data_IF_551962534061
#
_entry.id   IF_551962534061
#
_cell.length_a   1.000
_cell.length_b   1.000
_cell.length_c   1.000
_cell.angle_alpha   90.00
_cell.angle_beta   90.00
_cell.angle_gamma   90.00
#
_symmetry.space_group_name_H-M   'P 1'
#
loop_
_entity.id
_entity.type
_entity.pdbx_description
1 polymer ?
#
# COMPACT_ATOMS: atom_id res chain seq x y z
N UNK A 1 -33.90 -8.74 28.66
CA UNK A 1 -32.64 -8.19 29.15
C UNK A 1 -31.60 -8.23 28.51
N UNK A 2 -31.01 -7.13 27.70
CA UNK A 2 -29.95 -7.31 26.86
C UNK A 2 -28.99 -7.91 27.44
N UNK A 3 -27.95 -8.91 26.52
CA UNK A 3 -26.94 -9.52 27.21
C UNK A 3 -25.94 -8.25 27.63
N UNK A 4 -25.23 -8.14 28.70
CA UNK A 4 -24.13 -7.30 28.55
C UNK A 4 -23.27 -6.94 27.85
N UNK A 5 -22.85 -7.95 26.65
CA UNK A 5 -21.84 -7.60 25.54
C UNK A 5 -22.48 -6.00 24.90
N UNK A 6 -23.90 -6.51 24.54
CA UNK A 6 -24.77 -5.62 23.97
C UNK A 6 -24.72 -4.46 24.76
N UNK A 7 -25.01 -3.48 25.83
CA UNK A 7 -24.82 -2.62 26.50
C UNK A 7 -23.46 -2.12 26.27
N UNK A 8 -22.62 -2.63 26.71
CA UNK A 8 -21.15 -2.01 26.66
C UNK A 8 -21.21 -1.48 25.13
N UNK A 9 -21.31 -2.45 23.84
CA UNK A 9 -21.06 -1.48 22.69
C UNK A 9 -22.08 -0.63 22.49
N UNK A 10 -23.25 -0.70 22.89
CA UNK A 10 -23.94 0.81 23.05
C UNK A 10 -23.58 2.23 23.47
N UNK A 11 -22.90 1.53 24.96
CA UNK A 11 -22.23 2.43 25.78
C UNK A 11 -20.53 2.93 24.56
N UNK A 12 -20.27 2.04 24.59
CA UNK A 12 -18.95 2.99 23.70
C UNK A 12 -19.44 3.64 21.98
N UNK A 13 -20.94 3.22 21.58
CA UNK A 13 -21.11 4.08 20.44
C UNK A 13 -22.08 5.20 20.90
N UNK A 14 -22.47 5.64 22.02
CA UNK A 14 -23.06 6.34 22.50
C UNK A 14 -22.14 7.35 23.00
N UNK A 15 -20.68 6.98 23.22
CA UNK A 15 -20.00 8.12 23.45
C UNK A 15 -18.92 9.09 21.81
N UNK A 16 -19.71 8.32 21.01
CA UNK A 16 -18.77 8.44 19.27
C UNK A 16 -18.52 10.09 19.37
N UNK A 17 -19.52 11.17 19.92
CA UNK A 17 -19.63 12.48 19.52
C UNK A 17 -17.94 12.94 20.52
N UNK A 18 -18.13 12.48 21.85
CA UNK A 18 -16.82 12.80 22.78
C UNK A 18 -15.87 12.25 22.65
N UNK A 19 -14.79 12.47 21.62
CA UNK A 19 -13.47 11.31 21.57
C UNK A 19 -12.49 11.26 23.45
N UNK A 20 -12.39 11.73 23.70
CA UNK A 20 -11.66 11.48 24.99
C UNK A 20 -12.46 10.90 26.04
N UNK A 21 -13.57 11.20 26.05
CA UNK A 21 -14.53 9.96 27.07
C UNK A 21 -14.79 8.88 26.42
N UNK A 22 -14.79 8.60 24.85
CA UNK A 22 -14.88 7.16 24.09
C UNK A 22 -13.78 6.38 24.34
N UNK A 23 -12.77 6.86 24.26
CA UNK A 23 -11.31 6.64 24.28
C UNK A 23 -10.73 6.11 25.83
N UNK A 24 -11.45 6.92 26.82
CA UNK A 24 -11.50 6.94 28.22
C UNK A 24 -12.08 5.65 28.75
N UNK A 25 -13.02 5.31 28.15
CA UNK A 25 -14.17 4.09 28.17
C UNK A 25 -13.25 2.80 27.74
N UNK A 26 -13.26 3.07 26.34
CA UNK A 26 -12.34 2.14 25.74
C UNK A 26 -11.67 1.34 26.33
N UNK A 27 -10.50 1.96 27.08
CA UNK A 27 -9.56 1.78 27.93
C UNK A 27 -9.78 0.72 28.87
N UNK A 28 -11.25 0.96 29.42
CA UNK A 28 -11.58 0.17 30.53
C UNK A 28 -12.24 -1.42 30.12
N UNK A 29 -12.25 -1.38 28.70
CA UNK A 29 -12.98 -2.28 27.83
C UNK A 29 -11.90 -3.64 28.09
N UNK A 30 -10.50 -3.25 27.73
CA UNK A 30 -9.32 -3.83 27.52
C UNK A 30 -8.94 -5.10 28.38
N UNK A 31 -9.96 -5.32 29.39
CA UNK A 31 -9.98 -6.49 30.64
C UNK A 31 -10.29 -7.76 30.52
N UNK A 32 -9.73 -8.67 30.86
CA UNK A 32 -10.00 -10.30 30.42
C UNK A 32 -11.57 -10.80 30.47
N UNK A 33 -12.52 -10.08 31.32
CA UNK A 33 -13.78 -10.08 31.63
C UNK A 33 -14.70 -9.97 29.99
N UNK A 34 -14.28 -8.98 28.93
CA UNK A 34 -14.65 -8.76 27.92
C UNK A 34 -14.31 -9.92 26.95
N UNK A 35 -15.21 -10.38 25.33
CA UNK A 35 -14.32 -11.00 25.14
C UNK A 35 -14.01 -10.07 23.95
N UNK A 36 -13.63 -11.16 22.75
CA UNK A 36 -12.43 -10.48 21.33
C UNK A 36 -13.55 -9.60 20.15
N UNK A 37 -14.60 -9.68 20.20
CA UNK A 37 -15.52 -8.37 19.78
C UNK A 37 -15.59 -7.04 20.39
N UNK A 38 -15.28 -7.14 21.28
CA UNK A 38 -14.91 -5.79 21.99
C UNK A 38 -14.34 -5.42 22.67
N UNK A 39 -12.82 -6.05 22.51
CA UNK A 39 -11.64 -5.90 22.63
C UNK A 39 -11.11 -4.85 21.28
N UNK A 40 -11.79 -5.62 19.98
CA UNK A 40 -11.82 -4.88 18.48
C UNK A 40 -12.57 -3.88 18.68
N UNK A 41 -13.68 -3.48 19.10
CA UNK A 41 -14.17 -2.12 18.74
C UNK A 41 -13.21 -1.26 19.86
N UNK A 42 -13.31 -1.39 21.29
CA UNK A 42 -12.00 -0.50 22.19
C UNK A 42 -10.76 -0.29 21.32
N UNK A 43 -10.23 -1.24 21.05
CA UNK A 43 -9.09 -1.32 19.93
C UNK A 43 -9.11 0.29 19.00
N UNK A 44 -10.31 -0.24 18.28
CA UNK A 44 -10.52 0.90 16.80
C UNK A 44 -10.50 2.13 17.31
N UNK A 45 -11.19 2.51 18.67
CA UNK A 45 -11.47 3.36 19.35
C UNK A 45 -9.94 4.08 19.70
N UNK A 46 -9.48 3.24 20.22
CA UNK A 46 -7.83 3.83 20.59
C UNK A 46 -6.79 4.38 19.65
N UNK A 47 -7.18 3.26 18.25
CA UNK A 47 -6.41 3.59 17.10
C UNK A 47 -6.43 4.84 16.68
N UNK A 48 -7.68 5.44 16.42
CA UNK A 48 -8.41 6.59 16.28
C UNK A 48 -8.35 8.04 17.00
N UNK A 49 -7.96 7.35 18.58
CA UNK A 49 -8.12 8.65 19.90
C UNK A 49 -6.97 8.39 21.12
N UNK A 50 -6.03 8.24 20.46
CA UNK A 50 -4.86 7.65 21.34
C UNK A 50 -5.29 7.85 22.99
N UNK A 51 -4.99 7.42 23.91
CA UNK A 51 -5.29 7.70 25.01
C UNK A 51 -4.05 7.39 26.18
N UNK A 52 -3.21 7.84 26.14
CA UNK A 52 -1.82 7.12 27.01
C UNK A 52 -2.14 6.67 27.96
N UNK A 53 -2.89 6.51 29.26
CA UNK A 53 -3.67 5.92 30.32
C UNK A 53 -3.72 4.45 30.26
N UNK A 54 -4.10 4.34 28.60
CA UNK A 54 -4.98 2.63 28.40
C UNK A 54 -3.44 1.73 28.19
N UNK A 55 -2.13 2.46 27.79
CA UNK A 55 -1.23 1.79 27.55
C UNK A 55 -0.40 0.54 28.38
N UNK A 56 -0.74 0.94 29.88
CA UNK A 56 -0.23 -0.79 30.82
C UNK A 56 -1.56 -1.33 30.14
N UNK A 57 -2.80 -1.09 30.23
CA UNK A 57 -3.66 -2.29 29.50
C UNK A 57 -3.27 -3.17 28.08
N UNK A 58 -2.88 -2.04 27.06
CA UNK A 58 -2.91 -2.64 25.96
C UNK A 58 -1.68 -3.69 26.29
N UNK A 59 -0.51 -3.31 26.93
CA UNK A 59 0.47 -4.41 27.26
C UNK A 59 -0.25 -5.69 27.96
N UNK A 60 -0.59 -4.95 28.95
CA UNK A 60 -1.52 -6.78 29.39
C UNK A 60 -1.77 -7.47 28.96
N UNK A 61 -2.82 -6.67 28.02
CA UNK A 61 -3.78 -7.11 26.91
C UNK A 61 -2.72 -8.33 25.88
N UNK A 62 -1.87 -7.75 25.47
CA UNK A 62 -1.26 -8.25 24.19
C UNK A 62 -0.18 -9.46 25.27
N UNK A 63 0.38 -9.33 26.22
CA UNK A 63 1.05 -10.32 26.94
C UNK A 63 0.48 -11.92 27.21
N UNK A 64 -0.74 -11.52 27.29
CA UNK A 64 -1.71 -12.43 27.43
C UNK A 64 -1.70 -13.12 26.64
N UNK A 65 -2.33 -12.67 24.90
CA UNK A 65 -2.47 -13.28 23.69
C UNK A 65 -1.47 -13.89 23.25
N UNK A 66 0.15 -13.38 23.10
CA UNK A 66 0.74 -13.95 23.48
C UNK A 66 1.46 -15.45 23.85
N UNK A 67 1.08 -15.12 25.20
CA UNK A 67 1.19 -15.96 26.14
C UNK A 67 0.14 -17.61 25.75
N UNK A 68 -0.79 -17.64 24.90
CA UNK A 68 -1.85 -18.23 24.79
C UNK A 68 -1.43 -18.87 23.13
N UNK A 69 -0.48 -18.86 22.88
CA UNK A 69 -0.01 -19.21 20.96
C UNK A 69 -1.15 -19.35 20.34
N UNK A 70 -1.66 -18.44 19.62
CA UNK A 70 -2.66 -18.42 18.56
C UNK A 70 -4.30 -18.95 19.37
N UNK A 71 -4.62 -19.60 20.06
CA UNK A 71 -6.05 -20.04 20.47
C UNK A 71 -6.77 -18.87 20.68
N UNK A 72 -6.41 -17.70 21.63
CA UNK A 72 -6.89 -16.52 21.84
C UNK A 72 -6.93 -15.45 20.62
N UNK A 73 -6.18 -15.74 19.81
CA UNK A 73 -5.98 -14.47 18.69
C UNK A 73 -5.44 -15.35 17.21
N UNK A 74 -6.15 -15.99 16.84
CA UNK A 74 -5.82 -16.53 15.71
C UNK A 74 -5.33 -16.12 14.54
N UNK A 75 -4.36 -16.12 14.10
CA UNK A 75 -3.54 -15.09 12.85
C UNK A 75 -3.32 -13.90 13.26
N UNK A 76 -2.79 -13.53 15.15
CA UNK A 76 -2.68 -12.37 15.65
C UNK A 76 -3.41 -10.95 15.30
N UNK A 77 -4.65 -10.83 14.97
CA UNK A 77 -5.34 -9.81 14.78
C UNK A 77 -5.56 -8.60 15.41
N UNK A 78 -5.50 -9.11 16.75
CA UNK A 78 -5.99 -8.44 17.89
C UNK A 78 -4.30 -7.81 18.41
N UNK A 79 -3.67 -8.65 18.40
CA UNK A 79 -2.01 -8.44 19.27
C UNK A 79 -1.87 -7.30 17.55
N UNK A 80 -1.97 -7.50 15.95
CA UNK A 80 -1.88 -6.51 15.07
C UNK A 80 -2.46 -5.30 15.66
N UNK A 81 -4.17 -5.15 16.07
CA UNK A 81 -4.49 -3.94 16.37
C UNK A 81 -4.25 -3.60 17.81
N UNK A 82 -3.80 -4.18 18.66
CA UNK A 82 -2.82 -3.60 20.00
C UNK A 82 -1.47 -2.66 19.50
N UNK A 83 -1.03 -3.24 18.98
CA UNK A 83 0.37 -2.39 18.49
C UNK A 83 -0.56 -0.80 17.71
N UNK A 84 -1.01 -1.31 16.57
CA UNK A 84 -1.74 0.14 15.97
C UNK A 84 -1.89 0.49 17.24
N UNK A 85 -3.44 0.62 17.99
CA UNK A 85 -3.38 1.20 18.99
C UNK A 85 -2.18 2.20 19.93
N UNK A 86 -1.14 1.55 20.41
CA UNK A 86 0.04 1.61 20.42
C UNK A 86 0.94 2.59 20.27
N UNK A 87 0.80 2.08 18.81
CA UNK A 87 1.78 3.34 17.70
C UNK A 87 1.93 4.92 18.46
N UNK A 88 0.78 5.50 18.44
CA UNK A 88 0.79 6.77 18.44
C UNK A 88 1.46 7.20 20.09
N UNK A 89 1.59 6.62 21.28
CA UNK A 89 1.81 6.87 22.24
C UNK A 89 3.01 5.75 22.65
N UNK A 90 3.45 5.23 22.12
CA UNK A 90 4.68 4.42 22.03
C UNK A 90 6.20 5.46 22.49
N UNK A 91 6.93 4.46 23.63
CA UNK A 91 7.77 4.96 24.07
C UNK A 91 9.08 3.84 23.81
N UNK A 92 10.09 4.50 24.03
CA UNK A 92 11.30 3.29 23.90
C UNK A 92 11.27 2.59 25.29
N UNK A 93 10.50 2.32 26.21
CA UNK A 93 10.41 0.91 26.64
C UNK A 93 9.55 0.28 26.18
N UNK A 94 8.69 0.31 25.05
CA UNK A 94 7.62 -0.41 24.39
C UNK A 94 8.68 -1.36 23.33
N UNK A 95 9.84 -0.83 23.01
CA UNK A 95 10.99 -1.62 21.79
C UNK A 95 10.91 -3.38 21.86
N UNK A 96 11.58 -3.77 23.46
CA UNK A 96 11.31 -5.18 23.36
C UNK A 96 10.27 -6.08 23.11
N UNK A 97 8.78 -5.63 23.51
CA UNK A 97 7.69 -5.85 22.35
C UNK A 97 7.59 -5.81 20.96
N UNK A 98 7.49 -5.13 20.62
CA UNK A 98 7.85 -4.43 19.06
C UNK A 98 8.44 -5.57 18.09
N UNK A 99 9.69 -5.43 18.95
CA UNK A 99 10.91 -6.28 18.44
C UNK A 99 10.89 -7.39 18.10
N UNK A 100 10.12 -8.32 19.51
CA UNK A 100 9.20 -9.69 19.09
C UNK A 100 7.93 -9.57 17.72
N UNK A 101 7.57 -8.48 18.16
CA UNK A 101 6.02 -8.35 17.22
C UNK A 101 6.46 -8.67 16.02
N UNK A 102 7.44 -7.54 15.53
CA UNK A 102 8.18 -7.58 14.28
C UNK A 102 8.68 -9.01 13.52
N UNK A 103 9.11 -9.80 14.80
CA UNK A 103 9.74 -10.75 14.35
C UNK A 103 8.76 -12.31 14.75
N UNK A 104 7.44 -11.77 14.58
CA UNK A 104 6.06 -13.29 14.82
C UNK A 104 6.11 -13.70 13.66
N UNK A 105 6.11 -15.03 13.64
CA UNK A 105 4.84 -15.85 12.48
C UNK A 105 4.60 -16.78 13.35
N UNK A 106 3.29 -16.87 12.87
CA UNK A 106 1.60 -17.35 13.62
C UNK A 106 1.10 -18.43 11.77
N UNK A 107 1.40 -20.09 12.22
CA UNK A 107 0.48 -21.19 11.41
C UNK A 107 -0.65 -21.97 11.77
N UNK A 108 -1.57 -21.26 12.28
CA UNK A 108 -2.91 -21.68 12.78
C UNK A 108 -3.07 -22.68 11.97
N UNK A 109 -4.11 -23.81 12.84
CA UNK A 109 -4.71 -24.66 12.24
C UNK A 109 -6.04 -24.39 11.46
N UNK A 110 -6.55 -25.01 10.61
CA UNK A 110 -5.74 -26.47 10.10
C UNK A 110 -4.90 -26.14 8.61
N UNK A 111 -5.00 -24.65 7.80
CA UNK A 111 -4.62 -24.77 6.75
C UNK A 111 -2.97 -24.50 6.80
N UNK A 112 -2.19 -23.75 8.86
CA UNK A 112 -0.91 -24.18 8.63
C UNK A 112 -0.20 -23.09 7.66
N UNK A 113 -1.25 -21.93 7.31
CA UNK A 113 -0.56 -21.14 6.40
C UNK A 113 -0.27 -19.97 7.55
N UNK A 114 0.75 -18.96 7.14
CA UNK A 114 1.49 -17.86 8.04
C UNK A 114 0.36 -16.35 7.79
N UNK A 115 0.15 -16.33 9.20
CA UNK A 115 -1.19 -15.18 9.07
C UNK A 115 -0.38 -13.80 10.59
N UNK A 116 0.24 -13.92 10.69
CA UNK A 116 1.26 -13.18 11.38
C UNK A 116 1.78 -11.73 10.63
N UNK A 117 1.51 -11.59 9.11
CA UNK A 117 1.70 -10.42 8.17
C UNK A 117 1.51 -9.11 8.97
N UNK A 118 0.47 -8.64 9.09
CA UNK A 118 -0.09 -7.38 9.69
C UNK A 118 0.12 -7.42 11.50
N UNK A 119 0.50 -8.32 11.85
CA UNK A 119 1.46 -7.97 13.41
C UNK A 119 2.43 -7.69 12.73
N UNK A 120 3.80 -8.03 12.09
CA UNK A 120 5.00 -7.88 11.46
C UNK A 120 4.70 -6.03 10.79
N UNK A 121 3.80 -6.05 10.44
CA UNK A 121 3.86 -4.60 8.97
C UNK A 121 3.52 -3.26 10.27
N UNK A 122 2.71 -3.51 11.47
CA UNK A 122 2.25 -2.74 12.38
C UNK A 122 3.51 -2.35 13.47
N UNK A 123 4.19 -3.17 13.89
CA UNK A 123 5.03 -3.29 14.67
C UNK A 123 6.83 -2.67 13.70
N UNK A 124 6.74 -3.02 12.91
CA UNK A 124 7.54 -2.16 11.80
C UNK A 124 7.49 -0.77 11.87
N UNK A 125 6.32 -0.50 11.35
CA UNK A 125 6.01 0.86 11.83
C UNK A 125 6.10 2.16 12.55
N UNK A 126 5.16 1.33 13.99
CA UNK A 126 5.46 1.16 15.36
C UNK A 126 7.44 1.78 15.79
N UNK A 127 8.20 0.38 14.91
CA UNK A 127 9.87 0.54 15.63
C UNK A 127 10.32 2.11 14.96
N UNK A 128 9.74 2.38 13.54
CA UNK A 128 9.78 3.62 12.85
C UNK A 128 9.81 5.07 13.70
N UNK A 129 8.73 4.69 13.90
CA UNK A 129 8.72 6.00 15.19
C UNK A 129 9.02 6.16 16.07
N UNK A 130 9.62 5.66 16.67
CA UNK A 130 11.30 4.97 17.29
C UNK A 130 12.09 5.21 17.77
N UNK A 131 12.13 6.13 16.21
CA UNK A 131 13.58 5.67 15.58
C UNK A 131 14.84 4.50 15.88
N UNK A 132 14.20 3.23 15.84
CA UNK A 132 14.63 1.86 15.84
C UNK A 132 15.80 1.65 14.84
N UNK A 133 17.16 1.92 15.45
CA UNK A 133 18.17 1.09 14.64
C UNK A 133 17.77 -0.02 13.71
N UNK A 134 16.88 -1.01 14.30
CA UNK A 134 16.54 -2.65 13.59
C UNK A 134 16.08 -2.19 12.42
N UNK A 135 15.48 -1.31 12.64
CA UNK A 135 13.93 -0.93 11.12
C UNK A 135 14.53 -1.39 9.93
N UNK A 136 15.78 -0.48 9.56
CA UNK A 136 15.93 -0.76 7.87
C UNK A 136 16.35 -2.54 7.77
N UNK A 137 17.04 -3.09 8.93
CA UNK A 137 17.17 -4.49 8.82
C UNK A 137 16.18 -5.35 8.46
N UNK A 138 15.30 -4.62 9.63
CA UNK A 138 13.52 -6.03 8.94
C UNK A 138 13.18 -5.26 8.08
N UNK A 139 12.77 -3.98 7.44
CA UNK A 139 12.57 -4.12 6.30
C UNK A 139 12.89 -4.81 5.19
N UNK A 140 14.64 -4.56 5.20
CA UNK A 140 14.96 -5.83 3.86
C UNK A 140 14.74 -7.09 3.98
N UNK A 141 14.60 -7.60 5.16
CA UNK A 141 13.80 -9.11 5.43
C UNK A 141 12.85 -8.93 5.04
N UNK A 142 11.95 -8.34 5.48
CA UNK A 142 10.19 -8.39 5.15
C UNK A 142 10.14 -8.01 3.86
N UNK A 143 10.94 -7.22 3.23
CA UNK A 143 10.65 -7.03 1.76
C UNK A 143 10.93 -8.79 0.92
N UNK A 144 11.76 -9.50 1.38
CA UNK A 144 12.05 -10.54 0.71
C UNK A 144 11.69 -12.16 1.56
N UNK A 145 10.47 -12.05 2.27
CA UNK A 145 10.16 -12.37 3.10
C UNK A 145 8.92 -13.76 2.05
N UNK A 146 9.56 -14.63 2.47
CA UNK A 146 8.23 -16.15 1.47
C UNK A 146 7.22 -15.78 1.97
N UNK A 147 7.26 -15.60 3.74
CA UNK A 147 5.62 -15.13 3.84
C UNK A 147 4.81 -14.29 3.78
N UNK A 148 5.08 -13.40 2.83
CA UNK A 148 4.09 -12.44 2.59
C UNK A 148 2.83 -13.00 2.01
N UNK A 149 2.00 -12.62 2.55
CA UNK A 149 0.48 -12.74 2.36
C UNK A 149 0.22 -12.41 1.11
N UNK A 150 -0.24 -12.80 -0.51
CA UNK A 150 -0.57 -12.86 -1.41
C UNK A 150 -1.36 -12.09 -1.62
N UNK A 151 -2.54 -11.84 -1.21
CA UNK A 151 -3.76 -11.06 -1.30
C UNK A 151 -3.62 -9.40 -0.86
N UNK A 152 -2.50 -9.85 0.39
CA UNK A 152 -2.29 -8.08 0.52
C UNK A 152 -1.22 -7.44 0.15
N UNK A 153 -0.23 -8.20 0.14
CA UNK A 153 1.25 -7.60 -0.23
C UNK A 153 1.69 -7.53 1.70
N UNK A 154 1.58 -7.88 2.33
CA UNK A 154 1.75 -7.85 3.58
C UNK A 154 2.59 -8.76 3.94
N UNK A 155 3.95 -8.38 5.15
CA UNK A 155 4.33 -7.26 5.33
C UNK A 155 5.42 -6.43 4.23
N UNK A 156 5.56 -7.10 3.01
CA UNK A 156 6.22 -6.44 1.88
C UNK A 156 6.24 -4.85 1.79
N UNK A 157 4.60 -4.77 1.35
CA UNK A 157 4.22 -3.42 1.04
C UNK A 157 4.67 -2.47 2.21
N UNK A 158 4.55 -2.78 3.23
CA UNK A 158 4.91 -1.95 4.57
C UNK A 158 6.61 -1.91 4.53
N UNK A 159 7.11 -2.64 4.09
CA UNK A 159 8.78 -2.61 3.88
C UNK A 159 8.86 -2.06 2.86
N UNK A 160 8.40 -1.94 1.81
CA UNK A 160 8.70 -1.01 0.91
C UNK A 160 8.56 0.60 0.86
N UNK A 161 7.88 0.72 1.16
CA UNK A 161 7.29 2.26 1.66
C UNK A 161 7.92 3.08 2.93
N UNK A 162 8.44 1.89 3.30
CA UNK A 162 9.35 2.61 4.37
C UNK A 162 10.95 2.48 3.99
N UNK A 163 11.67 1.70 3.51
CA UNK A 163 12.80 1.87 2.73
C UNK A 163 12.82 3.10 1.75
N UNK A 164 11.90 2.89 0.69
CA UNK A 164 11.66 4.13 0.26
C UNK A 164 11.79 5.41 0.54
N UNK A 165 10.91 5.49 1.69
CA UNK A 165 11.25 7.15 3.09
C UNK A 165 12.03 7.21 3.38
N UNK A 166 13.08 6.24 3.46
CA UNK A 166 14.61 5.98 3.71
C UNK A 166 15.52 6.29 2.95
N UNK A 167 14.91 6.57 1.51
CA UNK A 167 16.04 6.60 0.47
C UNK A 167 16.77 5.29 0.01
N UNK A 168 16.64 4.15 0.47
CA UNK A 168 17.36 3.37 0.51
C UNK A 168 17.04 2.25 -0.64
N UNK A 169 17.31 2.88 -1.42
CA UNK A 169 16.43 1.84 -3.47
C UNK A 169 17.29 0.62 -3.23
N UNK A 170 18.32 0.28 -3.33
CA UNK A 170 18.89 -0.92 -3.39
C UNK A 170 18.67 -1.60 -2.67
N UNK A 171 17.98 -2.39 -2.04
CA UNK A 171 17.16 -3.42 -1.79
C UNK A 171 16.14 -3.21 -2.69
N UNK A 172 15.30 -2.30 -2.95
CA UNK A 172 14.11 -2.17 -3.64
C UNK A 172 14.39 -2.49 -5.49
N UNK A 173 15.53 -1.84 -5.68
CA UNK A 173 16.25 -2.29 -7.13
C UNK A 173 16.71 -4.15 -7.12
N UNK A 174 17.12 -4.31 -5.40
CA UNK A 174 17.01 -6.09 -5.73
C UNK A 174 16.20 -7.16 -5.99
N UNK A 175 15.03 -5.79 -5.24
CA UNK A 175 14.01 -7.15 -5.07
C UNK A 175 13.60 -6.95 -6.73
N UNK A 176 12.96 -6.33 -7.71
CA UNK A 176 12.83 -6.16 -9.20
C UNK A 176 13.84 -6.25 -9.66
N UNK A 177 15.04 -7.10 -9.65
CA UNK A 177 15.98 -8.09 -10.74
C UNK A 177 15.63 -9.36 -10.45
N UNK A 178 15.39 -9.96 -9.08
CA UNK A 178 14.98 -11.34 -9.45
C UNK A 178 13.81 -11.73 -9.93
N UNK A 179 14.09 -13.20 -10.33
CA UNK A 179 12.84 -14.10 -10.56
C UNK A 179 11.68 -13.70 -11.02
N UNK A 180 10.83 -13.72 -11.92
CA UNK A 180 9.77 -13.12 -11.27
C UNK A 180 9.16 -14.13 -10.27
N UNK A 181 9.07 -15.46 -10.45
CA UNK A 181 8.66 -16.53 -9.49
C UNK A 181 8.99 -16.25 -7.81
N UNK A 182 10.16 -15.14 -7.45
CA UNK A 182 10.32 -14.74 -6.38
C UNK A 182 9.43 -13.72 -5.91
N UNK A 183 9.14 -13.08 -6.80
CA UNK A 183 7.86 -12.00 -6.27
C UNK A 183 6.98 -12.03 -6.78
N UNK A 184 6.45 -10.66 -5.64
CA UNK A 184 4.83 -10.62 -6.17
C UNK A 184 4.84 -9.24 -6.96
N UNK A 185 3.73 -9.19 -7.59
CA UNK A 185 3.38 -8.37 -9.04
C UNK A 185 3.18 -6.90 -8.50
N UNK A 186 2.38 -7.07 -6.80
CA UNK A 186 2.10 -5.63 -5.88
C UNK A 186 3.35 -5.59 -5.50
N UNK A 187 4.27 -5.96 -4.58
CA UNK A 187 5.16 -5.97 -4.53
C UNK A 187 6.52 -5.05 -5.40
N UNK A 188 6.43 -5.72 -7.06
CA UNK A 188 7.20 -5.08 -7.86
C UNK A 188 6.71 -3.96 -8.38
N UNK A 189 5.49 -3.82 -8.80
CA UNK A 189 4.78 -2.45 -8.68
C UNK A 189 5.56 -1.58 -7.14
N UNK A 190 5.28 -1.51 -6.52
CA UNK A 190 5.54 -0.57 -5.35
C UNK A 190 7.17 -0.39 -5.23
N UNK A 191 8.04 -1.37 -5.45
CA UNK A 191 9.27 -0.88 -5.58
C UNK A 191 9.50 -0.35 -6.95
N UNK A 192 9.26 -0.72 -7.73
CA UNK A 192 9.44 -0.30 -9.10
C UNK A 192 8.78 1.47 -9.07
N UNK A 193 7.82 1.97 -8.88
CA UNK A 193 7.38 3.73 -8.60
C UNK A 193 7.92 4.03 -7.61
N UNK A 194 8.51 3.33 -6.82
CA UNK A 194 9.70 4.40 -5.72
C UNK A 194 11.21 4.66 -5.96
N UNK A 195 11.69 3.87 -7.13
CA UNK A 195 13.12 3.50 -7.69
C UNK A 195 13.07 5.22 -8.70
N UNK A 196 12.56 6.17 -8.39
CA UNK A 196 12.62 7.41 -9.35
C UNK A 196 13.79 8.37 -9.04
N UNK A 197 14.69 7.75 -7.89
CA UNK A 197 16.28 8.43 -7.68
C UNK A 197 17.40 6.82 -8.22
N UNK A 198 17.12 6.36 -9.54
CA UNK A 198 17.17 5.02 -9.77
C UNK A 198 18.79 5.52 -10.67
N UNK A 199 20.14 5.24 -10.62
CA UNK A 199 20.79 5.72 -11.62
C UNK A 199 20.45 5.39 -13.51
N UNK A 200 20.13 6.82 -13.93
CA UNK A 200 19.70 6.36 -15.14
C UNK A 200 19.96 5.46 -16.35
N UNK A 201 21.48 4.82 -15.51
CA UNK A 201 22.13 3.70 -16.95
C UNK A 201 21.43 2.37 -16.65
N UNK A 202 20.65 2.40 -15.39
CA UNK A 202 19.89 1.14 -15.06
C UNK A 202 18.18 1.01 -15.31
N UNK A 203 18.16 1.78 -16.18
CA UNK A 203 16.49 2.43 -16.38
C UNK A 203 16.53 1.21 -17.52
N UNK A 204 17.69 1.22 -18.48
CA UNK A 204 17.07 0.51 -19.68
C UNK A 204 16.89 -1.08 -18.99
N UNK A 205 17.86 -1.42 -18.05
CA UNK A 205 17.83 -2.74 -17.62
C UNK A 205 15.89 -3.60 -17.04
N UNK A 206 15.45 -2.10 -16.82
CA UNK A 206 13.74 -2.82 -15.97
C UNK A 206 13.17 -2.30 -17.18
N UNK A 207 13.02 -1.58 -18.29
CA UNK A 207 12.14 -1.62 -19.15
C UNK A 207 12.19 -2.99 -20.14
N UNK A 208 13.65 -3.22 -20.36
CA UNK A 208 13.78 -4.25 -21.27
C UNK A 208 12.81 -5.58 -20.21
N UNK A 209 12.86 -6.05 -18.85
CA UNK A 209 12.51 -6.63 -18.17
C UNK A 209 11.18 -6.87 -18.28
N UNK A 210 10.76 -5.43 -18.12
CA UNK A 210 8.86 -5.19 -17.77
C UNK A 210 8.52 -4.43 -18.32
N UNK A 211 8.71 -3.96 -19.79
CA UNK A 211 7.96 -3.64 -20.94
C UNK A 211 6.41 -4.51 -21.30
N UNK A 212 7.00 -6.06 -21.46
CA UNK A 212 6.43 -7.45 -21.71
C UNK A 212 5.77 -7.91 -20.45
N UNK A 213 5.23 -7.31 -19.10
CA UNK A 213 4.98 -8.12 -18.11
C UNK A 213 3.09 -8.11 -18.49
N UNK A 214 2.94 -9.17 -17.87
CA UNK A 214 1.78 -9.59 -18.37
C UNK A 214 0.54 -8.93 -17.00
N UNK A 215 1.18 -8.78 -15.78
CA UNK A 215 0.36 -8.62 -14.76
C UNK A 215 0.62 -6.40 -14.65
N UNK A 216 -0.56 -6.34 -15.19
CA UNK A 216 -0.86 -5.01 -15.60
C UNK A 216 -0.11 -4.05 -14.41
N UNK A 217 -0.66 -4.39 -12.88
CA UNK A 217 0.08 -4.00 -11.91
C UNK A 217 1.51 -3.17 -11.83
N UNK A 218 2.37 -4.26 -12.16
CA UNK A 218 4.07 -3.91 -13.11
C UNK A 218 4.03 -3.33 -13.51
N UNK A 219 2.90 -3.45 -14.98
CA UNK A 219 3.49 -2.08 -15.87
C UNK A 219 3.01 -0.78 -15.20
N UNK A 220 2.03 -0.24 -14.38
CA UNK A 220 1.41 0.45 -13.33
C UNK A 220 2.83 1.39 -12.88
N UNK A 221 3.68 0.37 -12.11
CA UNK A 221 4.52 0.81 -11.17
C UNK A 221 5.95 1.39 -12.16
N UNK A 222 6.11 0.03 -13.74
CA UNK A 222 7.19 1.08 -14.30
C UNK A 222 6.55 2.30 -15.23
N UNK A 223 5.39 2.44 -15.48
CA UNK A 223 4.96 3.60 -15.72
C UNK A 223 5.30 4.90 -14.76
N UNK A 224 4.74 4.67 -13.64
CA UNK A 224 5.25 5.53 -12.16
C UNK A 224 6.60 6.03 -12.58
N UNK A 225 7.77 4.57 -12.61
CA UNK A 225 8.51 5.25 -12.73
C UNK A 225 9.65 5.99 -13.22
N UNK A 226 8.82 6.10 -14.66
CA UNK A 226 9.62 5.96 -15.97
C UNK A 226 8.77 7.60 -15.97
N UNK A 227 7.82 7.98 -15.86
CA UNK A 227 6.94 9.19 -15.91
C UNK A 227 7.67 9.86 -14.71
N UNK A 228 7.99 9.63 -13.48
CA UNK A 228 7.85 10.49 -11.94
C UNK A 228 9.36 10.73 -11.69
N UNK A 229 10.19 10.00 -12.45
CA UNK A 229 11.88 10.05 -12.69
C UNK A 229 12.45 11.34 -12.06
N UNK A 230 13.62 12.06 -11.14
CA UNK A 230 13.93 12.75 -10.65
C UNK A 230 14.27 13.65 -11.82
N UNK A 231 15.05 13.41 -12.61
CA UNK A 231 15.64 14.08 -13.83
C UNK A 231 14.38 14.13 -15.02
N UNK A 232 13.41 13.78 -14.47
CA UNK A 232 12.41 13.95 -16.40
C UNK A 232 11.67 12.67 -16.70
N UNK A 233 10.72 12.63 -17.40
CA UNK A 233 10.62 11.62 -18.19
C UNK A 233 11.52 10.99 -18.72
N UNK A 234 11.35 9.23 -18.43
CA UNK A 234 12.47 8.41 -19.07
C UNK A 234 11.59 7.26 -20.47
N UNK A 235 12.29 6.90 -21.15
CA UNK A 235 11.57 6.24 -22.12
C UNK A 235 10.55 6.57 -22.75
N UNK A 236 10.21 8.12 -23.23
CA UNK A 236 9.14 8.53 -23.45
C UNK A 236 8.42 7.38 -24.81
N UNK A 237 9.21 7.20 -25.90
CA UNK A 237 8.81 6.66 -27.01
C UNK A 237 8.38 4.95 -26.96
N UNK A 238 8.73 4.33 -25.71
CA UNK A 238 8.24 3.44 -25.10
C UNK A 238 6.87 3.02 -24.82
N UNK A 239 6.84 5.05 -23.91
CA UNK A 239 5.37 5.16 -23.28
C UNK A 239 4.25 5.03 -24.84
N UNK A 240 4.59 6.13 -25.56
CA UNK A 240 3.76 6.41 -26.34
C UNK A 240 3.40 5.02 -27.28
N UNK A 241 4.86 4.34 -27.81
CA UNK A 241 4.38 2.94 -28.75
C UNK A 241 3.33 1.92 -27.42
N UNK A 242 3.72 1.88 -26.32
CA UNK A 242 2.84 1.08 -25.88
C UNK A 242 1.04 1.59 -25.37
N UNK A 243 0.95 3.12 -25.50
CA UNK A 243 -0.37 3.42 -25.65
C UNK A 243 -1.09 2.76 -26.71
N UNK A 244 -0.28 2.77 -27.91
CA UNK A 244 -0.72 2.19 -29.45
C UNK A 244 -1.29 0.79 -29.52
N UNK A 245 -0.48 0.45 -28.96
CA UNK A 245 -0.03 -1.58 -29.18
C UNK A 245 -0.09 -1.86 -28.22
N UNK A 246 -0.17 -1.92 -27.39
CA UNK A 246 -0.13 -2.67 -25.70
C UNK A 246 -0.85 -2.64 -25.25
N UNK A 247 -1.23 -4.31 -24.57
CA UNK A 247 -2.08 -5.34 -24.80
C UNK A 247 -3.02 -5.17 -23.84
N UNK A 248 -2.59 -4.09 -22.56
CA UNK A 248 -3.56 -4.00 -21.46
C UNK A 248 -4.01 -2.44 -21.30
N UNK A 249 -5.65 -2.65 -21.39
CA UNK A 249 -6.63 -1.65 -21.54
C UNK A 249 -6.38 -0.79 -20.48
N UNK A 250 -6.64 -1.41 -19.31
CA UNK A 250 -6.64 -0.80 -18.10
C UNK A 250 -5.08 -0.26 -17.71
N UNK A 251 -4.31 -0.96 -17.72
CA UNK A 251 -2.75 -0.30 -17.80
C UNK A 251 -2.36 0.63 -19.21
N UNK A 252 -3.49 0.84 -20.23
CA UNK A 252 -3.06 1.84 -21.29
C UNK A 252 -4.06 3.01 -20.66
N UNK A 253 -4.99 3.03 -20.07
CA UNK A 253 -5.96 4.07 -19.34
C UNK A 253 -5.80 4.71 -18.20
N UNK A 254 -4.71 4.36 -17.44
CA UNK A 254 -3.98 4.62 -16.31
C UNK A 254 -3.22 5.66 -16.82
N UNK A 255 -2.20 4.76 -18.04
CA UNK A 255 -0.68 5.75 -18.69
C UNK A 255 -1.21 7.19 -19.41
N UNK A 256 -2.17 7.02 -20.07
CA UNK A 256 -3.32 8.57 -20.47
C UNK A 256 -3.21 9.20 -19.90
N UNK A 257 -3.93 8.66 -18.61
CA UNK A 257 -4.43 9.30 -17.44
C UNK A 257 -3.28 10.75 -16.71
N UNK A 258 -2.09 9.61 -16.54
CA UNK A 258 -1.12 10.12 -15.90
C UNK A 258 -0.39 10.83 -16.98
N UNK A 259 -0.36 10.61 -18.18
CA UNK A 259 0.12 11.66 -18.60
C UNK A 259 -0.04 12.91 -18.74
N UNK A 260 -1.73 12.79 -18.92
CA UNK A 260 -2.53 14.44 -19.25
C UNK A 260 -2.38 15.51 -17.31
N UNK A 261 -2.52 13.99 -16.68
CA UNK A 261 -2.51 14.38 -15.09
C UNK A 261 -1.00 15.02 -14.74
N UNK A 262 -0.05 14.79 -15.48
CA UNK A 262 1.68 15.05 -14.84
C UNK A 262 1.78 16.91 -15.43
N UNK A 263 0.79 17.50 -15.90
CA UNK A 263 0.73 18.80 -16.87
C UNK A 263 2.18 19.28 -17.85
N UNK A 264 3.15 18.42 -17.77
CA UNK A 264 4.30 18.28 -18.63
C UNK A 264 4.01 18.57 -19.63
N UNK A 265 4.11 19.92 -20.38
CA UNK A 265 3.68 19.75 -21.84
C UNK A 265 4.72 18.85 -22.78
N UNK A 266 5.39 18.66 -22.64
CA UNK A 266 5.96 18.00 -23.51
C UNK A 266 5.47 16.49 -23.78
N UNK A 267 5.10 16.04 -22.54
CA UNK A 267 4.40 14.27 -22.70
C UNK A 267 2.99 14.64 -23.23
N UNK A 268 1.87 15.84 -22.64
CA UNK A 268 0.70 16.34 -23.74
C UNK A 268 1.16 16.19 -25.24
N UNK A 269 2.16 17.35 -25.18
CA UNK A 269 2.20 17.37 -27.20
C UNK A 269 2.66 16.19 -27.28
N UNK A 270 3.58 15.16 -27.07
CA UNK A 270 3.35 13.74 -27.77
C UNK A 270 2.54 12.73 -27.84
N UNK A 271 1.20 13.24 -26.31
CA UNK A 271 -0.27 12.25 -26.60
C UNK A 271 -0.41 12.82 -27.47
N UNK A 272 -0.82 14.25 -27.50
CA UNK A 272 -1.94 14.27 -29.00
C UNK A 272 -1.60 14.69 -30.15
N UNK A 273 -0.43 14.37 -30.89
CA UNK A 273 0.69 13.74 -31.53
C UNK A 273 0.34 12.39 -32.04
N UNK A 274 0.07 11.54 -30.92
CA UNK A 274 -0.48 10.31 -30.87
C UNK A 274 -1.43 9.68 -31.52
N UNK A 275 -2.86 10.87 -30.50
CA UNK A 275 -4.06 10.02 -30.25
C UNK A 275 -4.82 9.69 -31.61
N UNK A 276 -4.82 10.92 -32.63
CA UNK A 276 -5.03 10.83 -34.16
C UNK A 276 -5.03 9.65 -34.86
N UNK A 277 -3.77 8.95 -34.42
CA UNK A 277 -2.88 7.96 -35.31
C UNK A 277 -3.70 6.58 -34.27
N UNK A 278 -4.28 6.51 -33.10
CA UNK A 278 -5.11 5.75 -32.50
C UNK A 278 -6.37 5.13 -33.56
N UNK A 279 -6.39 3.58 -33.65
CA UNK A 279 -7.42 3.37 -34.56
C UNK A 279 -8.72 2.64 -33.48
N UNK A 280 -7.99 1.89 -32.74
CA UNK A 280 -8.68 0.51 -31.74
C UNK A 280 -9.82 1.48 -30.73
N UNK A 281 -10.69 1.16 -31.34
CA UNK A 281 -12.42 1.90 -30.79
C UNK A 281 -11.94 2.11 -28.98
N UNK A 282 -11.52 0.94 -28.65
CA UNK A 282 -11.44 0.83 -27.06
C UNK A 282 -10.56 1.72 -26.66
N UNK A 283 -9.23 1.78 -27.36
CA UNK A 283 -8.51 3.29 -27.21
C UNK A 283 -8.74 4.42 -27.42
N UNK A 284 -9.37 4.76 -28.26
CA UNK A 284 -10.29 5.82 -28.40
C UNK A 284 -10.97 6.29 -27.03
N UNK A 285 -11.67 5.47 -26.73
CA UNK A 285 -13.03 6.11 -25.64
C UNK A 285 -11.56 6.46 -24.34
N UNK A 286 -10.75 5.80 -23.98
CA UNK A 286 -9.92 5.67 -23.08
C UNK A 286 -8.99 7.01 -23.40
N UNK A 287 -8.47 7.73 -24.42
CA UNK A 287 -8.04 8.73 -24.79
C UNK A 287 -9.39 9.83 -24.71
N UNK A 288 -10.36 9.58 -24.96
CA UNK A 288 -11.36 10.53 -24.46
C UNK A 288 -11.29 11.06 -23.35
N UNK A 289 -12.02 10.02 -22.59
CA UNK A 289 -11.35 9.84 -21.13
C UNK A 289 -10.42 10.86 -20.32
N UNK A 290 -9.13 10.21 -20.85
CA UNK A 290 -7.84 10.96 -20.23
C UNK A 290 -8.12 12.24 -20.79
N UNK A 291 -8.19 13.20 -22.09
CA UNK A 291 -8.27 14.28 -22.24
C UNK A 291 -9.47 15.17 -21.46
N UNK A 292 -10.82 14.61 -21.66
CA UNK A 292 -11.47 15.40 -20.96
C UNK A 292 -11.10 15.83 -19.28
N UNK A 293 -9.94 15.50 -18.75
CA UNK A 293 -9.73 16.07 -17.63
C UNK A 293 -9.17 17.47 -17.97
N UNK A 294 -8.44 17.87 -18.94
CA UNK A 294 -7.82 19.40 -19.50
C UNK A 294 -8.36 20.05 -20.88
N UNK A 295 -10.10 20.08 -20.75
CA UNK A 295 -10.82 20.89 -21.51
C UNK A 295 -10.29 22.38 -21.94
N UNK A 296 -9.60 22.71 -21.09
CA UNK A 296 -9.30 24.25 -21.72
C UNK A 296 -7.99 24.10 -22.20
N UNK A 297 -7.42 22.95 -22.50
CA UNK A 297 -5.98 23.26 -23.39
C UNK A 297 -6.11 22.97 -24.95
N UNK A 298 -5.38 24.65 -25.25
CA UNK A 298 -5.68 24.83 -26.96
C UNK A 298 -5.65 23.88 -28.16
N UNK A 299 -4.71 22.72 -27.71
CA UNK A 299 -4.30 21.81 -28.56
C UNK A 299 -5.34 20.44 -28.41
N UNK A 300 -6.28 20.14 -27.31
CA UNK A 300 -7.32 19.28 -26.93
C UNK A 300 -8.10 19.38 -27.57
N UNK A 301 -9.23 20.69 -27.77
CA UNK A 301 -10.53 20.53 -28.69
C UNK A 301 -10.51 19.35 -29.86
N UNK A 302 -9.34 20.21 -30.87
CA UNK A 302 -8.89 19.34 -32.15
C UNK A 302 -9.05 18.15 -32.16
N UNK A 303 -8.26 17.76 -31.38
CA UNK A 303 -8.05 15.93 -31.36
C UNK A 303 -8.87 15.64 -30.53
N UNK A 304 -9.84 15.74 -30.15
CA UNK A 304 -11.08 15.47 -29.24
C UNK A 304 -12.32 15.31 -30.17
N UNK A 305 -12.37 16.08 -31.02
CA UNK A 305 -13.59 16.51 -32.41
C UNK A 305 -13.15 15.16 -32.73
N UNK A 306 -11.83 15.05 -33.60
CA UNK A 306 -11.52 14.01 -34.69
C UNK A 306 -11.80 12.62 -34.36
N UNK A 307 -11.45 12.59 -32.62
CA UNK A 307 -11.64 11.07 -31.94
C UNK A 307 -13.07 10.82 -32.10
N UNK A 308 -13.79 11.82 -31.58
CA UNK A 308 -15.40 11.78 -31.64
C UNK A 308 -15.99 11.22 -33.13
N UNK A 309 -15.53 11.93 -34.29
CA UNK A 309 -15.92 11.74 -35.56
C UNK A 309 -15.80 10.62 -36.12
N UNK A 310 -14.71 9.64 -35.41
CA UNK A 310 -14.47 8.17 -35.69
C UNK A 310 -15.43 7.50 -34.88
N UNK A 311 -15.87 7.16 -33.77
CA UNK A 311 -16.32 6.99 -32.87
C UNK A 311 -18.32 7.17 -33.76
N UNK A 312 -18.33 7.96 -33.62
CA UNK A 312 -19.38 8.25 -34.72
C UNK A 312 -19.87 7.43 -36.31
N UNK A 313 -18.83 7.39 -36.72
CA UNK A 313 -18.56 6.87 -37.70
C UNK A 313 -18.61 4.67 -38.09
N UNK A 314 -18.76 4.48 -37.01
CA UNK A 314 -18.46 3.01 -36.49
C UNK A 314 -20.08 2.57 -36.35
#
# INVERSE_FOLDING_TARGET
MARPKDETMQQLQALAHEPAAQAAFAATLLTPRYGRSVHQAALAVLERHPHPPAREALHRLYQRLNARQGAADPGTYLRAAIVRALRPMATPADRSLLQQAVTTYEFPPPAFKEEAAMLRSAALLALQELDDPTVPYHAVRLLADEYTDPMSGEPALTAVRLLAAHEAYQPLYYYVTQPASHCLPEVTSECLRHLVELPEELLPGLVERYAGATEEVVLVGLFDLLLQHRTGPHHVDFLMDYLQQGAHLDACRYLAVCLVASGREELLSRLLVLAPWVQEPARVDLLLEALALIPTHPGVAAVVERLEQRQRGR
#
